data_IF_039078313451
#
_entry.id   IF_039078313451
#
_cell.length_a   1.000
_cell.length_b   1.000
_cell.length_c   1.000
_cell.angle_alpha   90.00
_cell.angle_beta   90.00
_cell.angle_gamma   90.00
#
_symmetry.space_group_name_H-M   'P 1'
#
loop_
_entity.id
_entity.type
_entity.pdbx_description
1 polymer ?
#
# COMPACT_ATOMS: atom_id res chain seq x y z
N UNK A 1 -6.56 19.74 13.69
CA UNK A 1 -4.92 19.85 14.14
C UNK A 1 -4.20 19.45 12.63
N UNK A 2 -3.43 20.67 12.38
CA UNK A 2 -2.95 20.66 11.08
C UNK A 2 -2.13 20.16 11.64
N UNK A 3 -1.95 18.10 10.44
CA UNK A 3 -1.15 17.68 10.91
C UNK A 3 0.67 18.46 9.83
N UNK A 4 1.61 17.63 10.95
CA UNK A 4 2.73 17.93 10.41
C UNK A 4 2.96 17.46 8.81
N UNK A 5 3.56 18.29 8.16
CA UNK A 5 4.53 17.79 7.01
C UNK A 5 5.70 16.65 7.36
N UNK A 6 4.95 15.33 6.87
CA UNK A 6 6.17 13.85 6.35
C UNK A 6 7.49 14.35 5.81
N UNK A 7 8.13 14.24 7.17
CA UNK A 7 9.71 15.29 6.26
C UNK A 7 10.20 13.34 5.58
N UNK A 8 10.19 12.50 5.82
CA UNK A 8 9.97 11.25 4.92
C UNK A 8 9.62 11.09 3.43
N UNK A 9 8.81 11.92 3.26
CA UNK A 9 8.10 12.44 2.46
C UNK A 9 8.38 13.16 1.62
N UNK A 10 8.67 13.86 1.96
CA UNK A 10 9.42 15.65 1.33
C UNK A 10 10.79 15.24 1.20
N UNK A 11 11.34 13.91 1.58
CA UNK A 11 12.61 14.03 1.31
C UNK A 11 12.48 12.95 -0.07
N UNK A 12 11.88 11.74 -0.31
CA UNK A 12 11.56 11.01 -0.87
C UNK A 12 11.32 12.10 -2.73
N UNK A 13 10.40 13.22 -2.42
CA UNK A 13 9.74 13.91 -3.55
C UNK A 13 11.18 14.84 -4.12
N UNK A 14 12.29 14.82 -2.71
CA UNK A 14 13.44 15.55 -3.72
C UNK A 14 14.53 14.56 -4.46
N UNK A 15 14.29 13.33 -4.30
CA UNK A 15 15.09 12.21 -5.51
C UNK A 15 14.24 12.15 -6.40
N UNK A 16 14.31 13.24 -7.67
CA UNK A 16 13.28 13.00 -9.14
C UNK A 16 13.85 12.48 -9.77
N UNK A 17 15.10 12.56 -10.01
CA UNK A 17 16.09 11.67 -11.14
C UNK A 17 16.47 10.14 -11.51
N UNK A 18 15.55 9.38 -9.99
CA UNK A 18 15.37 8.09 -10.13
C UNK A 18 14.23 7.74 -10.84
N UNK A 19 14.66 6.46 -12.09
CA UNK A 19 14.06 6.37 -12.52
C UNK A 19 13.06 4.89 -12.27
N UNK A 20 11.31 5.29 -12.47
CA UNK A 20 10.80 4.74 -11.86
C UNK A 20 9.13 5.08 -12.20
N UNK A 21 7.96 4.41 -11.47
CA UNK A 21 6.99 4.45 -12.35
C UNK A 21 6.15 5.07 -11.03
N UNK A 22 6.05 5.47 -9.80
CA UNK A 22 6.00 5.53 -8.56
C UNK A 22 5.28 6.99 -8.70
N UNK A 23 4.44 7.74 -8.83
CA UNK A 23 3.90 9.29 -8.81
C UNK A 23 4.00 9.56 -7.55
N UNK A 24 3.56 10.57 -7.17
CA UNK A 24 3.85 11.31 -5.94
C UNK A 24 2.23 10.82 -5.22
N UNK A 25 1.24 11.09 -5.58
CA UNK A 25 -0.14 10.48 -5.26
C UNK A 25 0.18 9.38 -4.64
N UNK A 26 0.50 8.40 -5.50
CA UNK A 26 0.97 6.87 -5.28
C UNK A 26 2.14 7.03 -3.64
N UNK A 27 2.80 7.35 -4.02
CA UNK A 27 4.25 7.94 -2.84
C UNK A 27 3.87 8.43 -1.53
N UNK A 28 2.40 8.81 -1.28
CA UNK A 28 1.89 9.97 -0.49
C UNK A 28 0.75 8.44 0.19
N UNK A 29 -0.01 7.96 -0.55
CA UNK A 29 -0.57 6.89 -0.26
C UNK A 29 -0.07 5.95 0.76
N UNK A 30 0.87 5.36 0.16
CA UNK A 30 1.84 4.13 0.83
C UNK A 30 2.76 5.00 1.58
N UNK A 31 3.31 5.86 1.69
CA UNK A 31 3.49 6.33 3.23
C UNK A 31 2.72 7.06 4.30
N UNK A 32 1.76 7.05 4.23
CA UNK A 32 0.43 7.17 5.10
C UNK A 32 0.43 5.87 5.63
N UNK A 33 0.41 4.87 5.11
CA UNK A 33 0.36 3.48 5.14
C UNK A 33 1.41 2.78 6.54
N UNK A 34 2.49 3.05 5.95
CA UNK A 34 4.19 2.94 6.69
C UNK A 34 4.09 3.70 8.28
N UNK A 35 3.79 4.97 7.66
CA UNK A 35 3.81 6.03 8.50
C UNK A 35 3.13 5.19 9.73
N UNK A 36 1.81 4.68 9.42
CA UNK A 36 0.63 4.38 10.58
C UNK A 36 1.03 3.16 11.06
N UNK A 37 1.90 2.62 10.81
CA UNK A 37 2.31 1.07 11.08
C UNK A 37 3.10 1.44 12.17
N UNK A 38 4.43 2.56 11.80
CA UNK A 38 5.22 2.60 12.66
C UNK A 38 4.79 3.73 14.03
N UNK A 39 3.85 4.36 13.40
CA UNK A 39 3.13 5.30 14.90
C UNK A 39 2.56 4.21 15.99
N UNK A 40 1.47 2.91 15.41
CA UNK A 40 1.30 2.01 15.96
C UNK A 40 1.95 0.80 16.73
N UNK A 41 3.19 1.33 16.44
CA UNK A 41 4.03 0.25 17.06
C UNK A 41 3.70 -1.41 16.20
N UNK A 42 3.33 -0.94 14.94
CA UNK A 42 2.86 -2.30 14.72
C UNK A 42 4.35 -3.39 14.26
N UNK A 43 4.75 -4.64 14.29
CA UNK A 43 6.02 -5.07 14.10
C UNK A 43 5.65 -6.07 12.92
N UNK A 44 7.35 -6.16 12.23
CA UNK A 44 7.38 -6.44 11.18
C UNK A 44 8.17 -6.28 9.95
N UNK A 45 8.77 -6.47 9.02
CA UNK A 45 9.65 -6.27 7.81
C UNK A 45 8.35 -5.95 6.59
N UNK A 46 9.44 -5.38 6.28
CA UNK A 46 8.84 -4.37 4.55
C UNK A 46 9.43 -5.38 3.21
N UNK A 47 8.20 -5.92 2.81
CA UNK A 47 8.27 -6.72 1.31
C UNK A 47 8.12 -6.17 0.35
N UNK A 48 8.98 -6.01 -0.83
CA UNK A 48 8.21 -5.44 -2.37
C UNK A 48 8.74 -7.13 -3.50
N UNK A 49 7.32 -7.51 -4.04
CA UNK A 49 7.50 -7.99 -4.73
C UNK A 49 7.27 -7.23 -6.24
N UNK A 50 8.65 -7.43 -7.31
CA UNK A 50 8.50 -6.56 -8.42
C UNK A 50 9.41 -4.86 -7.88
N UNK A 51 10.10 -4.77 -8.27
CA UNK A 51 11.63 -3.86 -7.92
C UNK A 51 11.88 -3.10 -8.90
N UNK A 52 12.18 -2.99 -9.92
CA UNK A 52 12.63 -2.74 -11.24
C UNK A 52 13.70 -1.73 -10.65
N UNK A 53 13.55 -0.47 -11.08
CA UNK A 53 14.53 0.21 -10.09
C UNK A 53 14.93 1.34 -9.20
N UNK A 54 14.12 0.34 -7.91
CA UNK A 54 13.75 0.73 -6.47
C UNK A 54 13.08 1.78 -6.30
N UNK A 55 12.27 2.64 -7.18
CA UNK A 55 11.26 4.21 -6.70
C UNK A 55 10.91 3.73 -5.88
N UNK A 56 10.11 2.79 -5.64
CA UNK A 56 8.63 2.55 -4.52
C UNK A 56 9.80 2.09 -3.39
N UNK A 57 10.79 1.29 -3.42
CA UNK A 57 11.92 0.66 -2.54
C UNK A 57 12.46 1.70 -1.93
N UNK A 58 12.73 3.12 -2.49
CA UNK A 58 13.79 4.30 -1.99
C UNK A 58 12.57 4.67 -1.19
N UNK A 59 10.89 4.80 -1.40
CA UNK A 59 10.06 4.88 -0.08
C UNK A 59 9.88 4.58 0.89
N UNK A 60 10.12 2.90 0.73
CA UNK A 60 10.02 2.41 1.85
C UNK A 60 11.22 1.99 2.84
N UNK A 61 12.25 2.28 2.20
CA UNK A 61 13.66 2.32 3.33
C UNK A 61 13.45 3.80 4.18
N UNK A 62 13.23 4.91 3.58
CA UNK A 62 13.07 6.08 4.30
C UNK A 62 12.34 5.91 5.62
N UNK A 63 10.78 4.23 5.80
CA UNK A 63 10.23 4.00 6.96
C UNK A 63 10.54 3.18 7.67
N UNK A 64 11.86 1.85 7.42
CA UNK A 64 12.04 1.36 8.22
C UNK A 64 12.42 1.73 9.52
N UNK A 65 13.41 2.71 9.92
CA UNK A 65 13.21 3.36 11.31
C UNK A 65 14.23 2.60 11.95
N UNK A 66 15.58 1.64 11.95
CA UNK A 66 15.96 0.81 12.19
C UNK A 66 15.16 -0.68 13.04
N UNK A 67 14.02 -0.61 12.72
CA UNK A 67 13.10 -1.54 13.05
C UNK A 67 12.83 -2.91 12.22
N UNK A 68 12.40 -2.30 11.03
CA UNK A 68 12.43 -3.72 10.18
C UNK A 68 13.83 -3.24 9.27
N UNK A 69 13.08 -4.58 8.37
CA UNK A 69 14.05 -5.29 7.26
C UNK A 69 13.52 -4.61 5.66
N UNK A 70 13.66 -4.35 4.94
CA UNK A 70 13.52 -4.55 3.43
C UNK A 70 13.69 -5.48 2.26
N UNK A 71 12.83 -6.17 2.43
CA UNK A 71 13.13 -7.35 1.20
C UNK A 71 12.33 -6.97 0.02
N UNK A 72 13.45 -7.22 -0.71
CA UNK A 72 13.31 -7.14 -2.47
C UNK A 72 13.44 -8.15 -2.86
N UNK A 73 12.26 -8.65 -3.95
CA UNK A 73 12.29 -10.04 -4.93
C UNK A 73 12.05 -9.31 -6.41
N UNK A 74 12.86 -9.41 -6.98
CA UNK A 74 12.93 -9.42 -8.28
C UNK A 74 14.23 -10.13 -8.97
N UNK A 75 13.68 -10.71 -9.99
CA UNK A 75 14.99 -10.99 -10.98
C UNK A 75 16.03 -10.58 -11.60
N UNK A 76 15.50 -9.19 -11.70
CA UNK A 76 16.57 -7.92 -12.66
C UNK A 76 17.79 -7.27 -11.62
N UNK A 77 17.03 -7.76 -10.47
CA UNK A 77 18.04 -7.04 -9.11
C UNK A 77 19.51 -7.56 -9.68
N UNK A 78 20.42 -7.38 -10.86
CA UNK A 78 21.82 -7.96 -10.75
C UNK A 78 22.60 -6.70 -11.69
N UNK A 79 24.09 -6.73 -11.65
CA UNK A 79 24.59 -6.12 -12.32
C UNK A 79 24.31 -4.36 -11.95
N UNK A 80 24.39 -3.31 -12.56
CA UNK A 80 24.24 -1.89 -13.03
C UNK A 80 23.24 -1.88 -12.11
N UNK A 81 21.80 -2.59 -12.15
CA UNK A 81 20.24 -2.29 -11.67
C UNK A 81 20.74 -2.69 -10.41
N UNK A 82 21.22 -3.44 -9.84
CA UNK A 82 21.71 -3.82 -8.27
C UNK A 82 22.47 -2.64 -7.54
N UNK A 83 23.62 -2.29 -8.37
CA UNK A 83 24.49 -1.19 -7.79
C UNK A 83 24.17 0.17 -8.18
N UNK A 84 22.98 0.77 -8.93
CA UNK A 84 22.05 1.96 -8.89
C UNK A 84 21.17 1.99 -7.96
N UNK A 85 20.50 0.65 -7.20
CA UNK A 85 19.58 0.63 -6.18
C UNK A 85 20.15 0.60 -4.96
N UNK A 86 21.16 0.00 -4.57
CA UNK A 86 21.88 -0.20 -3.47
C UNK A 86 22.20 1.66 -3.51
N UNK A 87 22.73 2.01 -4.25
CA UNK A 87 23.35 3.61 -4.21
C UNK A 87 22.35 4.13 -3.74
N UNK A 88 20.86 4.62 -4.51
CA UNK A 88 20.17 5.41 -4.33
C UNK A 88 19.04 5.10 -2.98
N UNK A 89 19.39 3.82 -2.61
CA UNK A 89 18.57 3.80 -0.95
C UNK A 89 19.34 4.01 0.16
N UNK A 90 21.27 3.99 -0.43
CA UNK A 90 22.17 4.64 0.91
C UNK A 90 21.78 6.24 0.80
N UNK A 91 21.95 6.85 -0.58
CA UNK A 91 22.00 8.27 -0.86
C UNK A 91 20.32 8.87 0.06
N UNK A 92 19.12 8.15 -0.30
CA UNK A 92 17.78 8.27 0.75
C UNK A 92 17.82 8.30 1.66
N UNK A 93 18.42 7.27 2.63
CA UNK A 93 17.98 6.93 3.31
C UNK A 93 19.51 6.32 4.47
N UNK A 94 20.20 7.32 4.92
CA UNK A 94 21.80 7.44 5.38
C UNK A 94 21.69 6.81 6.35
N UNK A 95 21.13 6.74 7.33
CA UNK A 95 20.50 6.11 8.68
C UNK A 95 20.78 4.51 8.48
N UNK A 96 20.23 3.94 7.38
CA UNK A 96 20.09 2.51 6.47
C UNK A 96 21.72 2.13 7.02
N UNK A 97 21.35 0.74 6.96
CA UNK A 97 22.47 -0.08 6.87
C UNK A 97 22.11 -1.02 5.71
N UNK A 98 22.77 -1.03 4.69
CA UNK A 98 22.03 -1.85 3.67
C UNK A 98 22.57 -3.16 3.80
N UNK A 99 24.19 -3.65 3.95
CA UNK A 99 24.05 -4.75 4.50
C UNK A 99 23.16 -5.46 5.64
N UNK A 100 22.70 -4.99 6.69
CA UNK A 100 21.87 -5.36 8.05
C UNK A 100 20.46 -5.43 7.60
N UNK A 101 19.84 -4.35 6.42
CA UNK A 101 19.04 -3.96 6.70
C UNK A 101 18.02 -4.09 5.29
N UNK A 102 18.79 -4.70 4.42
CA UNK A 102 18.06 -5.01 2.87
C UNK A 102 18.40 -6.34 2.26
N UNK A 103 17.53 -7.05 2.25
CA UNK A 103 17.36 -8.50 1.71
C UNK A 103 16.99 -8.64 0.56
N UNK A 104 18.24 -8.75 -0.40
CA UNK A 104 17.50 -9.21 -1.89
C UNK A 104 17.62 -10.50 -2.50
N UNK A 105 16.68 -10.96 -3.22
CA UNK A 105 16.19 -11.96 -3.54
C UNK A 105 16.41 -11.82 -5.25
N UNK A 106 16.86 -12.17 -5.71
CA UNK A 106 16.81 -12.39 -7.66
C UNK A 106 16.21 -13.43 -7.55
N UNK A 107 15.10 -13.94 -7.12
CA UNK A 107 14.50 -14.69 -7.58
C UNK A 107 12.94 -14.18 -8.15
N UNK A 108 11.76 -14.75 -9.26
CA UNK A 108 10.94 -14.39 -9.31
C UNK A 108 9.94 -15.31 -8.50
N UNK A 109 8.80 -14.17 -8.37
CA UNK A 109 8.17 -14.40 -6.82
C UNK A 109 6.90 -15.48 -7.25
N UNK A 110 7.03 -16.35 -8.14
CA UNK A 110 6.65 -17.52 -8.64
C UNK A 110 7.40 -18.99 -7.94
N UNK A 111 8.99 -18.41 -8.09
CA UNK A 111 9.83 -19.32 -7.11
C UNK A 111 9.94 -19.00 -5.74
N UNK A 112 9.31 -18.46 -5.68
CA UNK A 112 8.78 -18.10 -3.92
C UNK A 112 7.88 -19.25 -3.66
N UNK A 113 8.43 -20.56 -3.29
CA UNK A 113 7.76 -21.40 -3.11
C UNK A 113 6.81 -21.43 -1.53
N UNK A 114 5.91 -22.30 -1.93
CA UNK A 114 5.15 -22.60 -0.48
C UNK A 114 5.59 -22.36 1.01
N UNK A 115 7.03 -23.42 0.50
CA UNK A 115 8.34 -23.75 1.93
C UNK A 115 8.13 -21.87 2.35
N UNK A 116 8.50 -20.68 1.76
CA UNK A 116 8.89 -19.63 1.73
C UNK A 116 8.23 -19.18 2.50
N UNK A 117 7.03 -18.87 2.48
CA UNK A 117 5.94 -18.21 2.84
C UNK A 117 5.67 -18.90 4.27
N UNK A 118 5.43 -20.17 4.47
CA UNK A 118 5.35 -20.68 5.40
C UNK A 118 6.71 -20.55 6.64
N UNK A 119 8.01 -20.51 6.08
CA UNK A 119 9.27 -19.73 7.23
C UNK A 119 8.63 -18.67 7.34
N UNK A 120 8.40 -17.75 6.58
CA UNK A 120 8.27 -16.06 6.81
C UNK A 120 6.86 -15.71 7.25
N UNK A 121 6.12 -17.05 7.88
CA UNK A 121 4.90 -16.51 8.39
C UNK A 121 4.77 -15.79 9.10
N UNK A 122 3.79 -14.58 9.19
CA UNK A 122 3.35 -13.15 9.76
C UNK A 122 4.28 -12.04 9.87
N UNK A 123 5.75 -12.55 8.96
CA UNK A 123 7.03 -11.66 9.22
C UNK A 123 6.81 -10.35 8.97
N UNK A 124 5.83 -10.23 7.76
CA UNK A 124 5.81 -8.84 7.20
C UNK A 124 4.43 -7.94 7.93
N UNK A 125 4.98 -6.43 8.15
CA UNK A 125 3.88 -5.60 8.51
C UNK A 125 3.49 -5.02 6.87
N UNK A 126 4.30 -4.43 5.99
CA UNK A 126 3.70 -4.05 5.04
C UNK A 126 4.32 -5.20 3.34
N UNK A 127 3.19 -5.48 3.01
CA UNK A 127 3.66 -6.03 1.06
C UNK A 127 3.11 -5.54 0.40
N UNK A 128 4.14 -5.17 -0.84
CA UNK A 128 3.94 -4.09 -2.10
C UNK A 128 3.90 -5.40 -3.02
N UNK A 129 2.72 -5.48 -3.99
CA UNK A 129 2.90 -6.42 -5.09
C UNK A 129 2.62 -5.73 -6.00
N UNK A 130 3.72 -5.38 -7.25
CA UNK A 130 4.20 -4.73 -8.08
C UNK A 130 5.10 -5.91 -9.05
N UNK A 131 4.89 -7.18 -9.20
CA UNK A 131 5.49 -8.13 -9.68
C UNK A 131 4.68 -8.35 -11.09
N UNK A 132 4.70 -9.72 -11.31
CA UNK A 132 4.28 -10.04 -12.78
C UNK A 132 2.42 -9.28 -13.09
N UNK A 133 2.20 -9.30 -13.71
CA UNK A 133 0.97 -8.68 -14.29
C UNK A 133 0.09 -9.65 -14.55
N UNK A 134 0.01 -10.83 -14.94
CA UNK A 134 -0.76 -12.09 -15.11
C UNK A 134 -1.83 -11.87 -14.33
N UNK A 135 -2.84 -12.33 -14.50
CA UNK A 135 -3.94 -12.98 -13.38
C UNK A 135 -3.45 -14.14 -12.31
N UNK A 136 -2.87 -14.88 -12.71
CA UNK A 136 -2.83 -15.58 -12.25
C UNK A 136 -1.39 -15.21 -11.11
N UNK A 137 -0.10 -14.61 -11.77
CA UNK A 137 0.93 -13.98 -11.19
C UNK A 137 0.48 -13.16 -9.90
N UNK A 138 -0.88 -12.21 -9.71
CA UNK A 138 -1.04 -11.90 -8.54
C UNK A 138 -1.94 -12.26 -7.66
N UNK A 139 -3.17 -13.69 -8.71
CA UNK A 139 -3.58 -14.89 -7.38
C UNK A 139 -2.25 -15.20 -6.66
N UNK A 140 -1.34 -15.77 -7.36
CA UNK A 140 -0.28 -16.56 -6.29
C UNK A 140 0.74 -15.55 -5.38
N UNK A 141 1.03 -14.49 -5.79
CA UNK A 141 1.53 -13.43 -4.64
C UNK A 141 0.58 -13.05 -3.44
N UNK A 142 -1.05 -12.99 -3.93
CA UNK A 142 -1.79 -12.66 -2.60
C UNK A 142 -1.83 -14.08 -2.19
N UNK A 143 -1.67 -15.25 -2.28
CA UNK A 143 -1.71 -16.66 -1.86
C UNK A 143 -0.63 -16.54 -1.07
N UNK A 144 0.76 -15.64 -0.86
CA UNK A 144 1.62 -15.79 -0.26
C UNK A 144 1.94 -14.89 0.64
N UNK A 145 1.10 -13.69 0.18
CA UNK A 145 0.93 -12.65 0.98
C UNK A 145 -0.09 -13.10 2.26
N UNK A 146 -1.30 -13.49 2.04
CA UNK A 146 -2.23 -14.12 2.98
C UNK A 146 -0.77 -14.75 4.44
N UNK A 147 -0.22 -15.65 3.64
CA UNK A 147 1.00 -16.51 4.84
C UNK A 147 2.04 -15.30 5.80
N UNK A 148 2.27 -14.94 4.78
CA UNK A 148 3.56 -13.38 5.48
C UNK A 148 3.06 -12.67 5.99
N UNK A 149 1.65 -12.48 5.30
CA UNK A 149 1.66 -11.09 6.43
C UNK A 149 1.27 -11.16 7.76
N UNK A 150 1.81 -10.40 9.07
CA UNK A 150 1.33 -10.03 10.11
C UNK A 150 0.08 -9.48 10.70
N UNK A 151 -0.54 -9.81 11.73
CA UNK A 151 -1.89 -9.79 11.95
C UNK A 151 -2.40 -8.44 11.92
N UNK A 152 -2.04 -7.62 12.00
CA UNK A 152 -1.93 -6.25 11.45
C UNK A 152 -1.66 -5.39 10.52
N UNK A 153 -0.68 -5.88 9.69
CA UNK A 153 0.01 -5.88 8.24
C UNK A 153 -1.13 -5.12 7.29
N UNK A 154 -0.60 -4.65 6.00
CA UNK A 154 -1.21 -4.00 4.95
C UNK A 154 -0.79 -4.77 3.59
N UNK A 155 -0.87 -5.03 2.32
CA UNK A 155 -1.20 -5.59 1.72
C UNK A 155 -1.39 -4.38 0.78
N UNK A 156 -0.28 -3.88 -0.61
CA UNK A 156 -0.79 -2.90 -1.61
C UNK A 156 -0.38 -3.72 -3.07
N UNK A 157 -1.17 -3.87 -3.45
CA UNK A 157 -1.36 -4.52 -4.87
C UNK A 157 -1.36 -3.40 -6.06
N UNK A 158 -0.34 -2.59 -6.70
CA UNK A 158 -0.14 -1.93 -7.72
C UNK A 158 -0.61 -2.20 -9.10
N UNK A 159 -1.16 -1.48 -9.55
CA UNK A 159 -1.41 -1.27 -11.30
C UNK A 159 -3.36 -1.83 -11.08
N UNK A 160 -3.67 -1.87 -10.26
CA UNK A 160 -4.94 -2.07 -9.64
C UNK A 160 -5.91 -1.33 -10.26
N UNK A 161 -6.75 -1.49 -11.46
CA UNK A 161 -7.63 -0.43 -12.08
C UNK A 161 -6.99 0.36 -13.50
N UNK A 162 -5.35 -0.30 -13.78
CA UNK A 162 -4.56 0.38 -14.65
C UNK A 162 -4.96 -0.35 -16.06
N UNK A 163 -5.26 0.72 -16.29
CA UNK A 163 -5.94 0.62 -18.03
C UNK A 163 -4.93 -0.29 -19.10
N UNK A 164 -3.78 -0.24 -18.93
CA UNK A 164 -2.87 -1.65 -19.51
C UNK A 164 -2.59 -2.70 -19.37
N UNK A 165 -3.55 -2.56 -17.78
CA UNK A 165 -2.83 -3.94 -16.91
C UNK A 165 -3.85 -4.69 -16.45
N UNK A 166 -5.46 -5.08 -16.94
CA UNK A 166 -6.51 -4.92 -16.48
C UNK A 166 -6.62 -7.00 -15.99
N UNK A 167 -5.32 -7.69 -16.24
CA UNK A 167 -5.45 -8.77 -15.41
C UNK A 167 -5.07 -8.72 -14.05
N UNK A 168 -4.84 -7.79 -13.89
CA UNK A 168 -4.24 -7.48 -12.20
C UNK A 168 -5.49 -7.34 -11.89
N UNK A 169 -6.19 -6.65 -11.80
CA UNK A 169 -7.32 -6.44 -11.01
C UNK A 169 -8.61 -7.46 -10.81
N UNK A 170 -8.63 -7.97 -12.39
CA UNK A 170 -8.98 -9.66 -12.62
C UNK A 170 -8.06 -10.39 -11.11
N UNK A 171 -6.89 -10.73 -11.07
CA UNK A 171 -6.52 -11.54 -10.03
C UNK A 171 -6.71 -11.07 -8.52
N UNK A 172 -6.72 -9.47 -8.25
CA UNK A 172 -7.11 -9.41 -6.77
C UNK A 172 -8.87 -9.85 -7.14
N UNK A 173 -9.67 -9.75 -7.70
CA UNK A 173 -10.83 -10.10 -7.40
C UNK A 173 -10.96 -11.50 -7.17
N UNK A 174 -10.22 -12.62 -8.35
CA UNK A 174 -10.18 -13.78 -8.08
C UNK A 174 -9.95 -14.33 -6.81
N UNK A 175 -8.83 -13.83 -6.10
CA UNK A 175 -8.08 -14.26 -5.00
C UNK A 175 -8.76 -14.02 -3.92
N UNK A 176 -10.02 -12.91 -3.59
CA UNK A 176 -10.89 -12.52 -2.50
C UNK A 176 -12.19 -13.55 -3.27
N UNK A 177 -12.75 -13.68 -4.05
CA UNK A 177 -13.27 -14.61 -4.43
C UNK A 177 -13.05 -16.15 -3.86
N UNK A 178 -12.15 -16.33 -4.55
CA UNK A 178 -11.91 -18.03 -3.45
C UNK A 178 -11.25 -17.99 -2.22
N UNK A 179 -10.95 -17.00 -1.73
CA UNK A 179 -10.33 -17.27 -0.09
C UNK A 179 -11.68 -16.10 0.10
N UNK A 180 -12.99 -16.63 0.67
CA UNK A 180 -13.64 -14.97 1.37
C UNK A 180 -13.11 -15.33 3.37
N UNK A 181 -12.92 -14.26 3.50
CA UNK A 181 -12.81 -13.51 4.64
C UNK A 181 -11.12 -13.80 5.32
N UNK A 182 -10.36 -13.89 4.10
CA UNK A 182 -9.08 -13.74 4.40
C UNK A 182 -8.85 -12.23 4.24
N UNK A 183 -8.62 -11.59 3.08
CA UNK A 183 -8.58 -10.35 3.15
C UNK A 183 -9.93 -9.58 2.33
N UNK A 184 -9.90 -7.84 2.82
CA UNK A 184 -10.86 -7.00 2.51
C UNK A 184 -10.62 -5.67 1.76
N UNK A 185 -10.80 -5.00 0.70
CA UNK A 185 -9.97 -3.94 -0.01
C UNK A 185 -10.66 -3.19 1.08
N UNK A 186 -9.89 -2.39 1.57
CA UNK A 186 -9.56 -1.11 2.32
C UNK A 186 -10.20 0.25 1.53
N UNK A 187 -9.05 0.54 0.80
CA UNK A 187 -9.60 1.57 -0.09
C UNK A 187 -9.02 1.14 -1.64
N UNK A 188 -9.73 1.68 -2.30
CA UNK A 188 -8.84 1.64 -3.93
C UNK A 188 -8.11 3.53 -4.79
N UNK A 189 -7.44 3.52 -5.68
CA UNK A 189 -7.05 4.65 -5.54
C UNK A 189 -5.52 5.18 -6.48
N UNK A 190 -5.62 5.62 -7.23
CA UNK A 190 -4.04 5.62 -7.70
C UNK A 190 -3.50 4.72 -8.38
N UNK A 191 -4.24 3.69 -9.11
CA UNK A 191 -3.82 2.62 -9.57
C UNK A 191 -3.55 1.53 -8.35
N UNK A 192 -4.43 1.60 -7.24
CA UNK A 192 -3.70 0.62 -5.81
C UNK A 192 -5.38 0.09 -5.72
N UNK A 193 -4.55 -0.87 -5.32
CA UNK A 193 -5.56 -2.03 -3.91
C UNK A 193 -5.01 -1.81 -2.82
N UNK A 194 -5.60 -1.72 -1.44
CA UNK A 194 -4.79 -1.48 -0.01
C UNK A 194 -6.21 -2.83 0.22
N UNK A 195 -5.22 -3.57 0.81
CA UNK A 195 -5.77 -4.83 1.34
C UNK A 195 -5.34 -4.59 3.07
N UNK A 196 -6.23 -5.19 3.71
CA UNK A 196 -6.01 -6.09 5.43
C UNK A 196 -6.26 -7.09 5.54
N UNK A 197 -6.57 -7.82 6.30
CA UNK A 197 -6.90 -8.57 7.06
C UNK A 197 -8.25 -8.69 7.41
N UNK A 198 -9.16 -9.34 7.11
CA UNK A 198 -10.61 -9.32 7.26
C UNK A 198 -11.15 -9.00 8.57
N UNK A 199 -10.18 -9.83 9.53
CA UNK A 199 -10.93 -9.59 10.59
C UNK A 199 -10.32 -7.78 12.04
N UNK A 200 -8.87 -7.12 10.91
CA UNK A 200 -8.67 -6.04 10.99
C UNK A 200 -8.94 -4.84 10.15
N UNK A 201 -10.52 -5.31 9.10
CA UNK A 201 -10.65 -3.98 8.50
C UNK A 201 -11.54 -2.83 9.08
N UNK A 202 -12.04 -3.06 10.12
CA UNK A 202 -12.95 -2.02 11.13
C UNK A 202 -11.75 -1.40 11.65
N UNK A 203 -10.89 -1.57 11.71
CA UNK A 203 -9.75 -0.77 12.83
C UNK A 203 -9.14 -0.33 11.84
N UNK A 204 -8.80 -0.60 10.63
CA UNK A 204 -7.86 0.49 9.81
C UNK A 204 -9.23 1.15 9.36
N UNK A 205 -10.16 0.50 8.98
CA UNK A 205 -11.18 1.57 8.38
C UNK A 205 -11.28 3.03 9.36
N UNK A 206 -11.39 2.86 10.41
CA UNK A 206 -11.69 3.62 11.39
C UNK A 206 -10.18 4.66 10.97
N UNK A 207 -9.21 4.38 10.90
CA UNK A 207 -8.06 4.98 10.64
C UNK A 207 -8.14 5.78 9.75
N UNK A 208 -8.29 5.10 8.60
CA UNK A 208 -8.62 5.71 7.48
C UNK A 208 -9.39 7.23 7.31
N UNK A 209 -10.63 6.81 7.58
CA UNK A 209 -11.49 8.11 7.64
C UNK A 209 -11.26 9.13 8.18
N UNK A 210 -10.23 8.98 9.73
CA UNK A 210 -10.32 9.78 10.74
C UNK A 210 -8.68 10.27 9.94
N UNK A 211 -8.24 10.22 9.00
CA UNK A 211 -7.00 10.64 9.35
C UNK A 211 -5.96 10.57 7.38
N UNK A 212 -6.47 9.65 7.22
CA UNK A 212 -5.84 9.43 5.55
C UNK A 212 -6.08 11.20 4.49
N UNK A 213 -7.30 11.69 4.79
CA UNK A 213 -7.81 12.73 3.66
C UNK A 213 -6.97 14.28 4.13
N UNK A 214 -6.62 14.34 5.44
CA UNK A 214 -5.83 15.38 6.53
C UNK A 214 -4.43 15.21 5.99
N UNK A 215 -4.01 13.71 6.39
CA UNK A 215 -2.53 13.46 5.69
C UNK A 215 -2.13 13.93 3.90
N UNK A 216 -3.47 13.46 3.43
CA UNK A 216 -2.91 13.43 1.84
C UNK A 216 -2.87 14.75 1.91
N UNK A 217 -4.00 15.96 1.93
CA UNK A 217 -3.96 17.08 2.34
C UNK A 217 -2.55 18.24 2.82
N UNK A 218 -1.97 17.51 3.34
CA UNK A 218 -0.79 18.26 3.79
C UNK A 218 -0.10 17.34 2.96
N UNK A 219 0.06 16.86 2.70
CA UNK A 219 1.85 16.27 1.77
C UNK A 219 1.51 16.13 0.39
N UNK A 220 0.15 15.95 -0.06
CA UNK A 220 0.38 16.46 -1.42
C UNK A 220 -0.58 17.05 -2.11
N UNK A 221 -2.22 16.74 -2.16
CA UNK A 221 -3.35 18.15 -2.28
C UNK A 221 -4.57 17.06 -2.00
N UNK A 222 -5.40 18.00 -1.51
CA UNK A 222 -6.64 17.49 -1.38
C UNK A 222 -7.44 16.52 -1.82
N UNK A 223 -8.05 15.73 -1.47
CA UNK A 223 -8.69 14.56 -1.78
C UNK A 223 -9.84 14.16 -2.00
N UNK A 224 -10.64 13.55 -2.84
CA UNK A 224 -12.16 13.11 -2.20
C UNK A 224 -11.73 11.49 -1.81
N UNK A 225 -12.66 11.26 -0.93
CA UNK A 225 -12.50 9.84 -0.51
C UNK A 225 -14.34 9.22 -0.39
N UNK A 226 -14.59 8.43 -1.33
CA UNK A 226 -15.53 8.13 -1.89
C UNK A 226 -15.97 6.39 -0.75
N UNK A 227 -17.26 6.70 -0.40
CA UNK A 227 -18.01 5.09 -0.04
C UNK A 227 -18.80 4.62 -1.25
N UNK A 228 -17.95 3.44 -1.39
CA UNK A 228 -18.51 2.50 -2.76
C UNK A 228 -18.89 1.43 -1.99
N UNK A 229 -19.91 -0.01 -2.31
CA UNK A 229 -20.15 -1.01 -2.26
C UNK A 229 -19.69 -2.10 -3.37
N UNK A 230 -17.58 -2.76 -2.41
CA UNK A 230 -17.31 -3.68 -2.85
C UNK A 230 -18.06 -4.84 -3.89
N UNK A 231 -17.47 -5.47 -4.91
CA UNK A 231 -18.59 -6.35 -5.64
C UNK A 231 -18.49 -7.65 -4.26
N UNK A 232 -17.63 -7.85 -3.52
CA UNK A 232 -17.76 -8.53 -2.69
C UNK A 232 -18.88 -8.65 -1.27
N UNK A 233 -19.41 -7.48 -1.48
CA UNK A 233 -20.62 -6.71 -0.43
C UNK A 233 -19.97 -6.34 0.79
N UNK A 234 -19.09 -5.91 0.78
CA UNK A 234 -18.52 -4.92 1.85
C UNK A 234 -18.26 -3.52 1.48
N UNK A 235 -18.13 -2.80 2.27
CA UNK A 235 -18.12 -1.22 1.95
C UNK A 235 -16.47 -0.95 1.64
N UNK A 236 -15.95 -0.32 0.18
CA UNK A 236 -15.00 -0.23 -0.36
C UNK A 236 -15.08 1.78 0.00
N UNK A 237 -13.82 2.48 0.13
CA UNK A 237 -13.68 3.36 -0.11
C UNK A 237 -12.78 3.60 -1.48
N UNK A 238 -13.15 4.75 -2.27
CA UNK A 238 -12.35 5.13 -3.22
C UNK A 238 -11.65 6.61 -3.09
N UNK A 239 -10.55 6.89 -3.74
CA UNK A 239 -9.55 8.06 -3.56
C UNK A 239 -9.49 8.93 -5.21
N UNK A 240 -9.92 9.97 -5.28
CA UNK A 240 -10.32 11.06 -6.20
C UNK A 240 -9.80 11.82 -6.14
N UNK A 241 -8.45 12.99 -6.72
CA UNK A 241 -8.07 14.14 -6.93
C UNK A 241 -9.58 14.88 -6.86
N UNK A 242 -9.24 15.74 -6.04
CA UNK A 242 -10.61 17.09 -5.36
C UNK A 242 -10.64 18.32 -6.66
N UNK A 243 -11.08 18.17 -7.94
CA UNK A 243 -10.86 18.71 -8.94
C UNK A 243 -11.86 20.16 -8.48
N UNK A 244 -11.51 21.25 -8.99
CA UNK A 244 -12.05 22.56 -8.93
C UNK A 244 -13.20 22.98 -9.94
N UNK A 245 -12.58 21.66 -10.73
CA UNK A 245 -13.56 21.78 -12.43
C UNK A 245 -14.93 21.18 -12.41
N UNK A 246 -16.40 21.78 -12.51
CA UNK A 246 -17.38 20.61 -12.32
C UNK A 246 -17.32 19.88 -13.41
N UNK A 247 -17.03 18.42 -13.82
CA UNK A 247 -17.26 17.94 -15.29
C UNK A 247 -18.40 18.65 -16.16
N UNK A 248 -18.51 19.63 -17.05
CA UNK A 248 -19.83 20.27 -18.04
C UNK A 248 -21.05 18.90 -18.49
N UNK A 249 -20.81 17.63 -17.88
CA UNK A 249 -21.58 16.77 -18.37
C UNK A 249 -22.16 16.65 -16.72
N UNK A 250 -22.48 17.01 -16.01
CA UNK A 250 -23.77 16.48 -14.83
C UNK A 250 -22.78 16.01 -13.58
N UNK A 251 -22.41 16.56 -12.63
CA UNK A 251 -21.74 15.92 -11.27
C UNK A 251 -21.75 14.86 -11.37
N UNK A 252 -20.78 14.44 -10.42
CA UNK A 252 -20.73 13.45 -9.80
C UNK A 252 -21.65 13.98 -8.69
N UNK A 253 -22.38 12.70 -8.29
CA UNK A 253 -23.28 13.35 -7.19
C UNK A 253 -22.72 13.19 -6.00
N UNK A 254 -22.18 13.95 -5.58
CA UNK A 254 -21.93 14.51 -3.92
C UNK A 254 -23.39 13.61 -3.38
N UNK A 255 -23.19 12.59 -2.85
CA UNK A 255 -24.28 12.06 -2.07
C UNK A 255 -24.20 12.45 -0.50
N UNK A 256 -24.43 13.38 0.10
CA UNK A 256 -24.57 13.64 0.74
C UNK A 256 -25.01 12.79 2.34
N UNK A 257 -25.59 11.62 1.35
CA UNK A 257 -25.70 10.51 2.41
C UNK A 257 -24.56 9.53 2.26
N UNK A 258 -23.59 9.71 1.57
CA UNK A 258 -21.86 9.31 1.84
C UNK A 258 -20.92 9.60 2.88
N UNK A 259 -21.10 11.30 3.27
CA UNK A 259 -20.63 11.92 4.38
C UNK A 259 -21.44 11.94 5.64
N UNK A 260 -22.97 11.79 5.61
CA UNK A 260 -23.73 11.07 6.79
C UNK A 260 -23.18 9.43 6.96
N UNK A 261 -23.26 8.63 5.94
CA UNK A 261 -23.04 7.60 7.03
C UNK A 261 -21.64 7.04 6.68
N UNK A 262 -20.73 8.19 6.70
CA UNK A 262 -19.00 8.04 7.20
C UNK A 262 -18.92 8.40 8.25
N UNK A 263 -19.95 9.76 8.81
CA UNK A 263 -19.85 10.61 10.18
C UNK A 263 -20.78 9.08 11.34
N UNK A 264 -21.31 8.66 10.58
CA UNK A 264 -22.91 7.56 11.50
C UNK A 264 -22.00 6.59 11.46
N UNK A 265 -20.83 6.10 10.98
CA UNK A 265 -20.14 4.63 11.73
C UNK A 265 -19.04 4.89 12.43
N UNK A 266 -18.36 6.42 11.88
CA UNK A 266 -17.56 7.09 12.94
C UNK A 266 -17.92 7.13 14.33
N UNK A 267 -19.08 7.36 14.22
CA UNK A 267 -19.62 7.85 15.54
C UNK A 267 -19.76 6.40 16.54
N UNK A 268 -20.32 5.16 15.59
CA UNK A 268 -20.65 3.76 16.26
C UNK A 268 -19.39 3.06 16.91
N UNK A 269 -18.30 3.09 15.82
CA UNK A 269 -17.02 2.36 16.19
C UNK A 269 -16.23 3.13 17.25
N UNK A 270 -16.51 5.09 17.26
CA UNK A 270 -16.04 5.30 19.25
C UNK A 270 -16.39 5.33 19.94
N UNK A 271 -17.92 4.87 19.84
CA UNK A 271 -18.73 4.45 21.00
C UNK A 271 -18.18 2.68 21.22
N UNK A 272 -17.79 1.93 20.79
CA UNK A 272 -17.52 0.31 21.09
C UNK A 272 -16.25 0.83 21.59
N UNK A 273 -15.13 1.65 21.37
CA UNK A 273 -13.74 1.72 21.80
C UNK A 273 -13.43 2.39 23.73
N UNK A 274 -14.80 2.52 24.01
CA UNK A 274 -14.93 2.77 25.25
C UNK A 274 -15.47 2.21 26.44
N UNK A 275 -15.57 1.22 26.03
CA UNK A 275 -16.15 -0.33 27.12
C UNK A 275 -14.72 -1.19 27.68
#
# INVERSE_FOLDING_TARGET
MNMSKDASLERYYGFREVVGCTTAPQAALMAYFLKALNDTGVRGDVLEIGVYRGRSSMLFGLYLHGRRRLHLVDPGLKGDVLEELTRNLTDIAPSMDFERDVIIDMRMSQELQYDYAVQNRGQYAFIHIDGGHSMLDVYRDLQQAEKMLGEKGIVICDDFFAAGRPAVTEGVYKYLHDHPGVFKILLTGYNKAVLARADRYEEWWVRIINSLGEYLESNWRPVQIHLYNSPLEFPTLGLSERTKEQCPFGGYFEREESHALIAALSKAVGAQGNK
#
